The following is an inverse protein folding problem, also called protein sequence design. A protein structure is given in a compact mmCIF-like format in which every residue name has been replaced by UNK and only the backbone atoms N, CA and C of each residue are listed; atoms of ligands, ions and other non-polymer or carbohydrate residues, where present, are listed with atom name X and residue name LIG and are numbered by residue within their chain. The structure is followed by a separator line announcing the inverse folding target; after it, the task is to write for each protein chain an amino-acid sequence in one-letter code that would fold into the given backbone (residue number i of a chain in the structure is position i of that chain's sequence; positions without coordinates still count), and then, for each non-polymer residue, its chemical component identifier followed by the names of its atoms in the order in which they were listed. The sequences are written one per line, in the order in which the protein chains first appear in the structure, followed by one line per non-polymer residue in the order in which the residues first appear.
data_IF_629483774346
#
_entry.id   IF_629483774346
#
_cell.length_a   1.000
_cell.length_b   1.000
_cell.length_c   1.000
_cell.angle_alpha   90.00
_cell.angle_beta   90.00
_cell.angle_gamma   90.00
#
_symmetry.space_group_name_H-M   'P 1'
#
loop_
_entity.id
_entity.type
_entity.pdbx_description
1 polymer ?
#
# COMPACT_ATOMS: atom_id res chain seq x y z
N UNK A 1 70.66 2.84 74.50
CA UNK A 1 70.61 1.64 74.53
C UNK A 1 69.01 1.22 74.88
N UNK A 2 68.06 2.86 75.17
CA UNK A 2 66.35 2.61 75.24
C UNK A 2 65.99 2.70 73.40
N UNK A 3 66.88 3.07 72.69
CA UNK A 3 66.14 3.05 71.28
C UNK A 3 65.95 1.64 70.95
N UNK A 4 67.30 1.30 70.64
CA UNK A 4 67.37 0.09 70.37
C UNK A 4 66.19 -0.91 71.08
N UNK A 5 65.73 -0.81 72.09
CA UNK A 5 64.65 -1.88 72.86
C UNK A 5 63.15 -1.72 72.02
N UNK A 6 63.45 0.02 71.72
CA UNK A 6 62.23 0.55 71.27
C UNK A 6 61.86 0.20 70.24
N UNK A 7 62.64 -0.13 68.76
CA UNK A 7 62.83 -0.46 67.64
C UNK A 7 62.45 -1.98 67.49
N UNK A 8 63.14 -2.86 68.73
CA UNK A 8 62.80 -4.14 68.75
C UNK A 8 61.55 -4.62 68.80
N UNK A 9 60.56 -3.62 69.94
CA UNK A 9 59.18 -3.65 70.44
C UNK A 9 58.63 -3.41 69.04
N UNK A 10 59.08 -2.51 68.04
CA UNK A 10 57.92 -1.79 67.33
C UNK A 10 58.13 -3.05 66.15
N UNK A 11 59.00 -3.22 65.80
CA UNK A 11 59.61 -4.48 64.57
C UNK A 11 58.59 -5.93 64.97
N UNK A 12 58.99 -6.43 66.23
CA UNK A 12 58.03 -7.65 66.81
C UNK A 12 56.43 -7.45 66.66
N UNK A 13 55.81 -5.84 66.93
CA UNK A 13 54.78 -5.85 66.81
C UNK A 13 54.13 -5.54 65.30
N UNK A 14 54.92 -4.85 64.63
CA UNK A 14 54.75 -4.88 62.90
C UNK A 14 54.65 -6.43 62.47
N UNK A 15 56.16 -7.48 62.89
CA UNK A 15 55.60 -8.69 62.28
C UNK A 15 54.21 -9.52 62.80
N UNK A 16 53.83 -9.29 64.03
CA UNK A 16 52.80 -9.84 64.15
C UNK A 16 51.80 -9.36 63.34
N UNK A 17 51.58 -8.18 62.84
CA UNK A 17 50.57 -7.38 62.02
C UNK A 17 50.93 -8.07 60.84
N UNK A 18 51.69 -8.25 60.50
CA UNK A 18 52.21 -8.68 59.08
C UNK A 18 51.55 -10.38 59.15
N UNK A 19 52.16 -11.39 60.15
CA UNK A 19 51.45 -12.25 59.99
C UNK A 19 49.72 -12.40 60.08
N UNK A 20 49.34 -11.58 61.55
CA UNK A 20 48.00 -11.71 60.96
C UNK A 20 47.60 -11.36 59.50
N UNK A 21 48.12 -10.23 59.16
CA UNK A 21 47.56 -9.56 57.52
C UNK A 21 47.53 -11.33 56.57
N UNK A 22 48.63 -12.07 56.53
CA UNK A 22 48.49 -13.07 55.93
C UNK A 22 47.66 -13.78 56.03
N UNK A 23 47.59 -14.34 57.23
CA UNK A 23 46.89 -15.78 57.97
C UNK A 23 45.35 -14.93 57.35
N UNK A 24 44.53 -13.52 57.35
CA UNK A 24 43.31 -12.61 56.91
C UNK A 24 43.58 -13.26 54.97
N UNK A 25 44.26 -12.81 54.49
CA UNK A 25 44.95 -12.94 52.89
C UNK A 25 45.14 -14.53 52.42
N UNK A 26 45.39 -15.24 53.15
CA UNK A 26 45.35 -16.81 52.87
C UNK A 26 43.79 -16.94 52.90
N UNK A 27 43.26 -16.95 54.15
CA UNK A 27 41.60 -17.46 54.59
C UNK A 27 41.10 -16.54 53.43
N UNK A 28 41.06 -15.41 52.93
CA UNK A 28 40.51 -14.61 51.51
C UNK A 28 41.12 -15.71 50.42
N UNK A 29 42.00 -15.89 50.42
CA UNK A 29 42.44 -16.64 49.16
C UNK A 29 41.44 -18.21 48.85
N UNK A 30 41.71 -18.45 49.81
CA UNK A 30 40.92 -20.52 50.20
C UNK A 30 38.97 -19.88 49.63
N UNK A 31 38.78 -18.90 50.71
CA UNK A 31 37.40 -18.85 50.19
C UNK A 31 37.35 -18.55 48.77
N UNK A 32 37.92 -17.56 48.19
CA UNK A 32 37.63 -17.44 46.74
C UNK A 32 38.12 -18.53 46.13
N UNK A 33 38.67 -19.28 45.58
CA UNK A 33 39.62 -20.77 45.62
C UNK A 33 38.10 -21.32 45.61
N UNK A 34 37.44 -21.67 46.67
CA UNK A 34 36.52 -22.43 46.83
C UNK A 34 34.78 -22.02 46.49
N UNK A 35 35.24 -20.45 46.27
CA UNK A 35 33.96 -20.32 45.28
C UNK A 35 34.16 -20.71 43.88
N UNK A 36 35.24 -19.98 43.31
CA UNK A 36 35.92 -20.34 42.09
C UNK A 36 35.35 -21.82 41.87
N UNK A 37 36.06 -22.96 42.67
CA UNK A 37 35.80 -24.15 42.38
C UNK A 37 34.03 -24.49 42.50
N UNK A 38 33.80 -23.68 43.17
CA UNK A 38 31.96 -24.44 43.34
C UNK A 38 31.42 -23.83 42.04
N UNK A 39 32.02 -22.35 41.09
CA UNK A 39 31.71 -21.93 39.75
C UNK A 39 31.82 -22.82 38.60
N UNK A 40 33.19 -23.86 38.85
CA UNK A 40 33.74 -24.44 37.98
C UNK A 40 32.86 -25.97 38.14
N UNK A 41 32.89 -26.10 39.45
CA UNK A 41 32.56 -27.89 39.51
C UNK A 41 30.71 -28.12 39.75
N UNK A 42 29.96 -26.61 39.06
CA UNK A 42 28.80 -26.70 38.93
C UNK A 42 28.26 -27.39 37.32
N UNK A 43 28.41 -28.67 36.95
CA UNK A 43 28.37 -28.95 35.86
C UNK A 43 26.38 -28.68 35.52
N UNK A 44 26.10 -29.29 36.89
CA UNK A 44 24.10 -29.35 36.18
C UNK A 44 24.16 -27.50 36.06
N UNK A 45 24.70 -27.00 36.77
CA UNK A 45 24.31 -25.58 36.47
C UNK A 45 24.58 -25.10 35.18
N UNK A 46 25.72 -25.26 34.26
CA UNK A 46 26.20 -25.02 33.34
C UNK A 46 25.33 -25.55 32.21
N UNK A 47 25.25 -26.91 32.14
CA UNK A 47 24.42 -27.74 31.74
C UNK A 47 22.79 -27.30 31.20
N UNK A 48 22.22 -26.64 32.59
CA UNK A 48 20.68 -25.83 32.48
C UNK A 48 20.91 -24.55 31.84
N UNK A 49 21.77 -23.83 31.88
CA UNK A 49 21.99 -22.89 31.07
C UNK A 49 22.40 -22.70 29.82
N UNK A 50 23.38 -23.82 28.89
CA UNK A 50 23.41 -23.85 27.85
C UNK A 50 22.35 -24.83 27.47
N UNK A 51 21.75 -25.69 27.75
CA UNK A 51 20.06 -26.23 27.27
C UNK A 51 19.02 -24.75 27.71
N UNK A 52 19.73 -23.79 28.07
CA UNK A 52 18.20 -22.66 28.22
C UNK A 52 18.52 -21.42 26.65
N UNK A 53 20.13 -21.62 27.13
CA UNK A 53 20.75 -20.65 25.45
C UNK A 53 20.32 -21.35 24.12
N UNK A 54 20.48 -22.97 24.11
CA UNK A 54 19.91 -23.41 22.96
C UNK A 54 18.54 -23.17 22.75
N UNK A 55 17.71 -23.29 23.79
CA UNK A 55 16.49 -23.38 23.29
C UNK A 55 15.65 -21.87 23.11
N UNK A 56 16.31 -20.55 23.38
CA UNK A 56 16.03 -19.28 23.10
C UNK A 56 16.47 -19.21 21.94
N UNK A 57 17.66 -19.55 21.40
CA UNK A 57 18.41 -19.76 20.15
C UNK A 57 17.70 -20.26 19.29
N UNK A 58 17.33 -21.45 19.56
CA UNK A 58 15.97 -21.76 18.36
C UNK A 58 14.53 -21.18 18.51
N UNK A 59 13.96 -20.34 19.17
CA UNK A 59 13.06 -20.58 19.71
C UNK A 59 13.41 -18.37 18.96
N UNK A 60 14.20 -17.85 19.09
CA UNK A 60 14.83 -16.73 17.77
C UNK A 60 14.98 -16.72 16.88
N UNK A 61 15.15 -17.81 16.47
CA UNK A 61 15.11 -18.34 14.68
C UNK A 61 13.72 -18.67 13.94
N UNK A 62 13.25 -18.84 14.98
CA UNK A 62 11.99 -19.78 14.46
C UNK A 62 10.95 -17.92 14.27
N UNK A 63 11.03 -17.08 15.36
CA UNK A 63 10.27 -15.86 15.40
C UNK A 63 11.11 -14.92 14.36
N UNK A 64 12.19 -15.06 14.04
CA UNK A 64 13.42 -14.63 12.82
C UNK A 64 12.72 -14.68 11.80
N UNK A 65 12.38 -16.35 11.20
CA UNK A 65 11.70 -16.83 10.09
C UNK A 65 10.34 -16.17 9.94
N UNK A 66 9.69 -16.52 11.13
CA UNK A 66 8.25 -15.64 11.09
C UNK A 66 7.94 -14.35 10.59
N UNK A 67 8.62 -13.36 11.07
CA UNK A 67 9.07 -12.25 10.54
C UNK A 67 9.36 -11.83 9.35
N UNK A 68 10.12 -12.58 8.61
CA UNK A 68 10.68 -12.42 7.43
C UNK A 68 9.86 -12.97 6.52
N UNK A 69 9.06 -14.04 6.73
CA UNK A 69 7.79 -14.43 6.12
C UNK A 69 6.75 -13.17 6.14
N UNK A 70 6.49 -12.66 6.95
CA UNK A 70 5.56 -11.71 7.30
C UNK A 70 6.24 -10.20 6.77
N UNK A 71 7.15 -9.93 6.56
CA UNK A 71 7.87 -8.50 5.70
C UNK A 71 7.78 -9.31 4.14
N UNK A 72 7.92 -10.47 3.89
CA UNK A 72 7.42 -10.21 2.33
C UNK A 72 5.97 -10.33 2.06
N UNK A 73 5.33 -10.76 2.85
CA UNK A 73 3.60 -10.73 2.65
C UNK A 73 3.29 -9.40 2.46
N UNK A 74 3.72 -8.24 3.69
CA UNK A 74 3.52 -7.02 3.95
C UNK A 74 4.03 -6.33 2.96
N UNK A 75 5.29 -6.78 2.23
CA UNK A 75 5.98 -6.47 1.05
C UNK A 75 5.19 -6.37 -0.39
N UNK A 76 4.72 -7.65 -0.63
CA UNK A 76 3.94 -8.05 -1.62
C UNK A 76 2.13 -7.28 -1.83
N UNK A 77 2.35 -7.46 -0.51
CA UNK A 77 0.31 -6.50 -0.19
C UNK A 77 0.60 -5.48 -0.53
N UNK A 78 1.86 -4.61 -0.02
CA UNK A 78 2.02 -3.01 -0.35
C UNK A 78 1.90 -3.13 -2.00
N UNK A 79 3.08 -3.53 -2.73
CA UNK A 79 3.06 -3.79 -4.21
C UNK A 79 1.93 -3.73 -4.94
N UNK A 80 1.03 -4.60 -4.49
CA UNK A 80 0.16 -5.37 -4.85
C UNK A 80 -1.35 -3.73 -5.19
N UNK A 81 -1.11 -3.00 -3.66
CA UNK A 81 -2.20 -2.05 -3.43
C UNK A 81 -1.69 -0.57 -3.61
N UNK A 82 -0.30 -0.50 -3.89
CA UNK A 82 0.24 0.50 -4.97
C UNK A 82 0.27 0.54 -6.61
N UNK A 83 0.42 -0.50 -6.87
CA UNK A 83 -0.37 -1.02 -8.54
C UNK A 83 -1.78 -0.67 -8.63
N UNK A 84 -2.40 -1.15 -7.46
CA UNK A 84 -3.94 -1.07 -7.83
C UNK A 84 -4.36 0.07 -7.58
N UNK A 85 -3.72 1.28 -6.45
CA UNK A 85 -4.29 2.89 -6.75
C UNK A 85 -3.32 3.41 -7.78
N UNK A 86 -2.47 3.10 -8.62
CA UNK A 86 -1.77 3.73 -9.54
C UNK A 86 -2.83 3.55 -10.82
N UNK A 87 -3.05 2.41 -11.12
CA UNK A 87 -4.61 2.12 -11.84
C UNK A 87 -5.85 2.79 -11.62
N UNK A 88 -6.48 2.77 -10.71
CA UNK A 88 -7.47 3.48 -10.30
C UNK A 88 -7.00 5.08 -10.66
N UNK A 89 -6.22 5.76 -10.12
CA UNK A 89 -5.55 6.97 -10.29
C UNK A 89 -5.90 7.33 -12.07
N UNK A 90 -5.05 5.96 -12.89
CA UNK A 90 -5.15 6.27 -14.31
C UNK A 90 -6.40 6.39 -14.81
N UNK A 91 -7.24 5.44 -14.01
CA UNK A 91 -8.57 5.43 -14.98
C UNK A 91 -9.79 6.72 -14.56
N UNK A 92 -9.29 7.02 -13.16
CA UNK A 92 -10.23 8.20 -12.39
C UNK A 92 -9.59 9.61 -13.76
N UNK A 93 -8.60 9.69 -14.20
CA UNK A 93 -8.19 10.56 -14.95
C UNK A 93 -8.31 10.71 -16.07
N UNK A 94 -8.95 9.49 -17.19
CA UNK A 94 -9.29 9.05 -17.68
C UNK A 94 -10.53 9.51 -18.25
N UNK A 95 -11.44 9.23 -17.34
CA UNK A 95 -12.62 9.42 -17.26
C UNK A 95 -13.20 10.47 -16.62
N UNK A 96 -12.20 11.48 -15.96
CA UNK A 96 -12.16 13.01 -16.01
C UNK A 96 -12.01 13.25 -17.65
N UNK A 97 -11.11 13.20 -18.25
CA UNK A 97 -10.75 13.98 -19.55
C UNK A 97 -12.15 13.77 -20.39
N UNK A 98 -12.81 12.44 -20.61
CA UNK A 98 -14.02 12.12 -21.00
C UNK A 98 -14.83 12.68 -21.10
N UNK A 99 -15.41 12.96 -19.44
CA UNK A 99 -16.34 13.71 -19.10
C UNK A 99 -16.05 15.45 -19.34
N UNK A 100 -14.77 15.85 -19.37
CA UNK A 100 -14.74 16.99 -20.08
C UNK A 100 -14.82 17.49 -21.49
N UNK A 101 -14.83 16.10 -22.25
CA UNK A 101 -14.92 16.07 -23.62
C UNK A 101 -16.48 15.90 -24.20
N UNK A 102 -17.09 15.23 -23.34
CA UNK A 102 -18.78 15.17 -23.39
C UNK A 102 -19.36 16.63 -23.29
N UNK A 103 -18.78 17.31 -21.83
CA UNK A 103 -19.56 18.05 -21.60
C UNK A 103 -18.88 19.42 -23.02
N UNK A 104 -18.12 19.46 -23.21
CA UNK A 104 -17.57 20.33 -24.71
C UNK A 104 -18.80 19.93 -25.39
N UNK A 105 -18.97 18.72 -26.02
CA UNK A 105 -20.06 18.15 -27.30
C UNK A 105 -20.85 18.40 -27.29
N UNK A 106 -21.66 18.46 -25.98
CA UNK A 106 -22.83 18.68 -25.42
C UNK A 106 -23.20 19.99 -25.91
N UNK A 107 -22.29 20.98 -25.38
CA UNK A 107 -22.63 22.41 -25.39
C UNK A 107 -22.28 22.78 -26.69
N UNK A 108 -21.37 22.52 -27.68
CA UNK A 108 -21.69 22.14 -29.08
C UNK A 108 -22.80 22.06 -29.98
N UNK A 109 -23.64 20.76 -29.28
CA UNK A 109 -24.73 20.00 -29.90
C UNK A 109 -25.93 21.20 -29.34
N UNK A 110 -25.87 22.38 -28.56
CA UNK A 110 -26.83 22.74 -27.74
C UNK A 110 -26.23 24.00 -28.37
N UNK A 111 -25.50 24.58 -28.55
CA UNK A 111 -25.19 25.42 -29.56
C UNK A 111 -25.49 25.67 -31.15
N UNK A 112 -25.52 24.73 -31.43
CA UNK A 112 -25.60 24.28 -33.14
C UNK A 112 -27.42 23.97 -33.09
N UNK A 113 -27.64 23.61 -31.93
CA UNK A 113 -29.40 23.21 -32.01
C UNK A 113 -29.96 24.38 -31.81
N UNK A 114 -29.54 25.74 -30.91
CA UNK A 114 -30.16 26.91 -31.02
C UNK A 114 -29.68 27.82 -32.48
N UNK A 115 -28.68 27.49 -32.86
CA UNK A 115 -28.73 28.23 -34.05
C UNK A 115 -29.53 28.05 -35.11
N UNK A 116 -29.69 26.34 -35.12
CA UNK A 116 -31.01 25.71 -36.31
C UNK A 116 -32.38 26.08 -35.76
N UNK A 117 -32.81 26.52 -35.18
CA UNK A 117 -34.54 26.80 -34.36
C UNK A 117 -33.91 28.24 -34.59
N UNK A 118 -32.85 29.15 -34.77
CA UNK A 118 -33.02 30.79 -34.75
C UNK A 118 -32.76 30.75 -36.29
N UNK A 119 -32.48 29.96 -37.06
CA UNK A 119 -32.49 29.62 -38.27
C UNK A 119 -33.92 29.69 -39.14
N UNK A 120 -34.31 28.51 -38.49
CA UNK A 120 -35.57 27.69 -38.67
C UNK A 120 -36.59 28.70 -38.80
N UNK A 121 -36.53 29.56 -37.46
CA UNK A 121 -37.63 30.66 -37.08
C UNK A 121 -37.54 31.86 -38.35
N UNK A 122 -36.36 31.79 -38.14
CA UNK A 122 -35.98 33.45 -39.32
C UNK A 122 -36.59 33.13 -41.25
N UNK A 123 -36.48 31.42 -41.44
CA UNK A 123 -36.54 31.18 -43.01
C UNK A 123 -38.41 30.66 -42.76
N UNK A 124 -38.78 30.43 -41.46
CA UNK A 124 -40.49 30.52 -41.39
C UNK A 124 -41.10 32.20 -41.47
N UNK A 125 -40.52 32.91 -41.05
CA UNK A 125 -41.08 34.68 -40.87
C UNK A 125 -40.87 35.31 -42.34
N UNK A 126 -39.72 34.56 -43.05
CA UNK A 126 -39.21 35.35 -44.55
C UNK A 126 -40.44 34.36 -45.17
N UNK A 127 -40.75 33.26 -45.11
CA UNK A 127 -41.48 32.65 -46.11
C UNK A 127 -42.89 33.24 -45.64
N UNK A 128 -43.25 33.25 -44.27
CA UNK A 128 -44.46 34.14 -44.14
C UNK A 128 -44.91 35.60 -44.55
N UNK A 129 -43.51 36.28 -44.41
CA UNK A 129 -43.95 37.34 -45.94
C UNK A 129 -43.84 37.56 -47.17
N UNK A 130 -44.59 36.22 -47.37
CA UNK A 130 -44.38 35.97 -48.67
C UNK A 130 -43.34 35.79 -49.54
N UNK A 131 -42.02 36.14 -49.56
CA UNK A 131 -40.65 35.86 -50.81
C UNK A 131 -40.24 34.27 -49.79
N UNK A 132 -41.11 33.55 -49.87
CA UNK A 132 -40.58 32.18 -50.17
C UNK A 132 -41.37 31.49 -51.29
N UNK A 133 -40.35 30.69 -51.53
CA UNK A 133 -40.34 30.01 -52.63
C UNK A 133 -40.86 28.55 -52.02
N UNK A 134 -41.59 27.47 -52.52
CA UNK A 134 -42.62 27.23 -52.18
C UNK A 134 -41.33 25.09 -52.73
N UNK A 135 -40.40 25.29 -53.34
CA UNK A 135 -39.93 24.66 -53.90
C UNK A 135 -38.82 24.47 -52.71
N UNK A 136 -37.67 25.63 -51.91
CA UNK A 136 -36.82 25.83 -50.78
C UNK A 136 -37.60 25.50 -49.73
N UNK A 137 -38.80 25.18 -49.21
CA UNK A 137 -39.37 25.13 -47.87
C UNK A 137 -39.57 23.40 -48.02
N UNK A 138 -40.02 22.48 -48.84
CA UNK A 138 -40.05 21.17 -49.54
C UNK A 138 -38.29 20.87 -49.38
N UNK A 139 -37.81 21.23 -49.99
CA UNK A 139 -36.28 20.82 -49.87
C UNK A 139 -35.83 21.35 -48.50
N UNK A 140 -35.90 22.01 -47.43
CA UNK A 140 -35.69 22.41 -46.45
C UNK A 140 -36.50 21.21 -45.52
N UNK A 141 -37.46 20.88 -45.47
CA UNK A 141 -38.12 20.16 -44.55
C UNK A 141 -37.41 18.66 -45.34
N UNK A 142 -37.24 18.29 -46.37
CA UNK A 142 -36.66 17.04 -47.17
C UNK A 142 -35.32 17.05 -46.36
N UNK A 143 -34.65 18.19 -46.01
CA UNK A 143 -33.10 17.70 -45.25
C UNK A 143 -33.47 18.00 -43.72
N UNK A 144 -34.46 18.29 -43.44
CA UNK A 144 -34.49 18.31 -42.04
C UNK A 144 -35.39 16.59 -41.55
N UNK A 145 -35.61 16.30 -42.48
CA UNK A 145 -36.56 14.76 -42.25
C UNK A 145 -35.30 13.76 -42.23
N UNK A 146 -34.40 14.11 -43.40
CA UNK A 146 -33.13 13.48 -43.68
C UNK A 146 -31.86 13.48 -42.08
N UNK A 147 -31.89 14.63 -41.50
CA UNK A 147 -30.71 15.25 -40.17
C UNK A 147 -31.67 14.75 -39.43
N UNK A 148 -33.17 13.71 -39.10
CA UNK A 148 -33.51 13.48 -38.03
C UNK A 148 -33.63 11.50 -37.72
N UNK A 149 -33.40 11.49 -39.44
CA UNK A 149 -33.12 10.13 -39.71
C UNK A 149 -31.67 9.31 -39.29
N UNK A 150 -30.83 10.53 -39.73
CA UNK A 150 -29.13 10.27 -39.22
C UNK A 150 -29.02 10.57 -37.83
N UNK A 151 -29.44 11.21 -36.80
CA UNK A 151 -29.22 11.60 -35.45
C UNK A 151 -30.37 10.15 -35.16
N UNK A 152 -31.62 9.53 -35.29
CA UNK A 152 -31.88 8.05 -34.76
C UNK A 152 -31.40 7.06 -35.22
N UNK A 153 -30.13 7.03 -36.10
CA UNK A 153 -29.37 5.97 -36.29
C UNK A 153 -28.33 5.96 -35.54
N UNK A 154 -27.55 6.93 -35.17
CA UNK A 154 -26.82 7.44 -34.04
C UNK A 154 -27.28 7.05 -32.79
N UNK A 155 -28.67 7.55 -32.45
CA UNK A 155 -29.30 7.12 -31.15
C UNK A 155 -29.13 5.86 -31.13
N UNK A 156 -29.46 4.89 -31.90
CA UNK A 156 -29.96 3.46 -31.97
C UNK A 156 -28.20 2.73 -32.10
N UNK A 157 -27.06 3.06 -32.78
CA UNK A 157 -25.88 2.31 -32.58
C UNK A 157 -25.50 2.82 -31.11
N UNK A 158 -25.85 3.82 -30.39
CA UNK A 158 -25.21 4.24 -28.87
C UNK A 158 -26.01 3.27 -28.02
N UNK A 159 -27.20 3.13 -28.35
CA UNK A 159 -28.17 2.39 -27.53
C UNK A 159 -27.84 0.96 -27.61
N UNK A 160 -27.37 0.46 -28.44
CA UNK A 160 -26.79 -0.69 -29.36
C UNK A 160 -25.44 -1.16 -28.02
N UNK A 161 -24.51 0.16 -28.30
CA UNK A 161 -23.07 0.07 -27.49
C UNK A 161 -23.24 -0.40 -26.04
N UNK A 162 -24.11 0.64 -25.87
CA UNK A 162 -24.66 0.54 -23.84
C UNK A 162 -25.30 -0.91 -23.87
N UNK A 163 -26.30 -1.54 -24.40
CA UNK A 163 -26.71 -3.00 -24.32
C UNK A 163 -25.53 -3.93 -24.62
N UNK A 164 -24.47 -3.73 -24.90
CA UNK A 164 -23.53 -4.77 -25.28
C UNK A 164 -22.84 -4.64 -24.22
N UNK A 165 -22.33 -3.57 -23.54
CA UNK A 165 -21.56 -3.14 -22.24
C UNK A 165 -22.26 -3.57 -21.23
N UNK A 166 -23.63 -3.20 -21.42
CA UNK A 166 -24.70 -4.18 -19.88
C UNK A 166 -24.66 -5.65 -20.22
N UNK A 167 -24.89 -6.07 -21.15
CA UNK A 167 -24.66 -7.70 -21.19
C UNK A 167 -23.30 -8.46 -20.66
N UNK A 168 -22.51 -7.68 -20.96
CA UNK A 168 -20.73 -7.87 -20.77
C UNK A 168 -20.60 -8.08 -19.04
N UNK A 169 -21.56 -6.79 -18.80
CA UNK A 169 -21.19 -6.40 -17.05
C UNK A 169 -22.10 -7.67 -16.40
N UNK A 170 -23.50 -7.82 -17.08
CA UNK A 170 -24.18 -8.83 -16.39
C UNK A 170 -23.59 -10.33 -16.81
N UNK A 171 -23.01 -10.35 -17.80
CA UNK A 171 -22.19 -11.86 -18.00
C UNK A 171 -20.91 -12.42 -17.00
N UNK A 172 -20.22 -11.19 -16.58
CA UNK A 172 -19.41 -11.08 -15.60
C UNK A 172 -19.66 -11.16 -13.95
N UNK A 173 -21.20 -10.58 -14.05
CA UNK A 173 -21.73 -11.22 -12.54
C UNK A 173 -22.09 -12.27 -12.04
N UNK A 174 -23.03 -12.94 -13.52
CA UNK A 174 -23.57 -14.34 -13.30
C UNK A 174 -22.49 -15.26 -13.70
N UNK A 175 -20.94 -15.05 -13.82
CA UNK A 175 -19.89 -15.91 -13.49
C UNK A 175 -19.88 -16.60 -15.09
N UNK A 176 -20.24 -16.84 -16.06
CA UNK A 176 -20.66 -17.04 -17.45
C UNK A 176 -19.01 -16.60 -17.93
N UNK A 177 -18.41 -17.61 -18.21
CA UNK A 177 -17.27 -17.52 -18.86
C UNK A 177 -17.43 -17.63 -20.67
N UNK A 178 -17.45 -17.18 -21.49
CA UNK A 178 -17.79 -17.50 -22.81
C UNK A 178 -17.01 -18.71 -23.13
N UNK A 179 -17.83 -20.04 -23.85
CA UNK A 179 -17.22 -21.27 -24.24
C UNK A 179 -16.64 -20.72 -25.45
N UNK A 180 -15.25 -20.56 -25.29
CA UNK A 180 -14.52 -21.06 -26.77
C UNK A 180 -15.63 -22.33 -27.54
N UNK A 181 -15.68 -22.66 -28.51
CA UNK A 181 -16.05 -23.32 -29.66
C UNK A 181 -15.04 -23.60 -30.78
N UNK A 182 -14.53 -24.39 -31.68
CA UNK A 182 -13.57 -24.72 -32.39
C UNK A 182 -14.12 -24.44 -33.50
#
# INVERSE_FOLDING_TARGET
MSEISDFEARITAALERIGRAVAVAEERAEAAQSQADALVGGGVASEVLEAEVARLNDALAEEQSANAQLEERVKAIHDRQESHVAALEDEVETLRRQLMDHDREMQKLRHVNAQLRENNAALRAANAEGLGDAGLIDEGMRAELEALKVAREVDVTELDAILTELRAVMARATGAQPSEEV
#
